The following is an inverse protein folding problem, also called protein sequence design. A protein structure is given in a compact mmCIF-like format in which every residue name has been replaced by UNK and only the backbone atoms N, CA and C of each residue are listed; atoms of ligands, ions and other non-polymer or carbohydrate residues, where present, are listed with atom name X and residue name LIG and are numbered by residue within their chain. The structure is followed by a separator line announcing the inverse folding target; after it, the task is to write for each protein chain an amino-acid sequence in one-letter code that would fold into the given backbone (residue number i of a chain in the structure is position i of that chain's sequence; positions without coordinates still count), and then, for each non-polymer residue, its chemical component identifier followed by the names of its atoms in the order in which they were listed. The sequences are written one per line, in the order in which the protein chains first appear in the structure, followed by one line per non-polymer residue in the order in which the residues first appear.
data_IF_928507175888
#
_entry.id   IF_928507175888
#
_cell.length_a   1.000
_cell.length_b   1.000
_cell.length_c   1.000
_cell.angle_alpha   90.00
_cell.angle_beta   90.00
_cell.angle_gamma   90.00
#
_symmetry.space_group_name_H-M   'P 1'
#
loop_
_entity.id
_entity.type
_entity.pdbx_description
1 polymer ?
#
# COMPACT_ATOMS: atom_id res chain seq x y z
N UNK A 1 52.85 40.00 6.81
CA UNK A 1 51.39 40.22 7.08
C UNK A 1 51.16 39.43 6.11
N UNK A 2 49.68 38.70 6.48
CA UNK A 2 48.88 38.07 5.65
C UNK A 2 48.80 36.60 5.11
N UNK A 3 48.93 35.64 4.93
CA UNK A 3 48.40 34.37 4.40
C UNK A 3 48.15 33.46 5.13
N UNK A 4 46.39 33.56 5.95
CA UNK A 4 45.97 33.07 6.21
C UNK A 4 44.61 32.90 5.56
N UNK A 5 44.48 32.35 4.44
CA UNK A 5 43.13 32.12 4.04
C UNK A 5 43.18 31.34 2.94
N UNK A 6 43.37 29.91 3.47
CA UNK A 6 42.74 28.82 2.51
C UNK A 6 42.55 27.33 3.07
N UNK A 7 41.93 27.00 4.33
CA UNK A 7 41.49 25.74 4.59
C UNK A 7 40.43 25.82 5.08
N UNK A 8 39.08 26.98 5.29
CA UNK A 8 37.64 26.76 5.91
C UNK A 8 37.10 26.70 4.55
N UNK A 9 37.51 26.91 3.28
CA UNK A 9 36.66 26.67 2.01
C UNK A 9 36.56 25.32 1.71
N UNK A 10 37.63 24.54 1.89
CA UNK A 10 37.82 23.20 1.36
C UNK A 10 36.72 22.06 2.42
N UNK A 11 36.73 22.61 3.71
CA UNK A 11 35.95 21.52 4.46
C UNK A 11 34.19 21.92 4.18
N UNK A 12 33.99 22.89 3.46
CA UNK A 12 32.69 23.39 3.25
C UNK A 12 31.93 22.44 2.01
N UNK A 13 32.38 22.15 1.32
CA UNK A 13 32.30 21.23 -0.23
C UNK A 13 32.60 20.14 0.09
N UNK A 14 32.41 19.25 1.24
CA UNK A 14 32.72 17.86 1.52
C UNK A 14 31.53 16.97 2.32
N UNK A 15 30.65 18.77 2.54
CA UNK A 15 29.36 18.54 3.67
C UNK A 15 28.25 18.59 2.92
N UNK A 16 28.19 18.35 1.25
CA UNK A 16 27.02 18.80 0.28
C UNK A 16 26.34 16.95 -0.61
N UNK A 17 27.73 16.10 -0.29
CA UNK A 17 27.20 14.68 -0.20
C UNK A 17 26.19 14.27 0.62
N UNK A 18 25.02 14.92 0.98
CA UNK A 18 23.82 14.95 1.51
C UNK A 18 23.02 13.95 0.11
N UNK A 19 23.54 12.63 0.32
CA UNK A 19 23.15 11.52 -0.79
C UNK A 19 21.34 11.62 -0.19
N UNK A 20 20.38 12.30 -0.93
CA UNK A 20 19.26 11.94 -0.87
C UNK A 20 18.92 10.79 -1.30
N UNK A 21 18.38 9.61 -0.38
CA UNK A 21 17.86 8.43 -0.70
C UNK A 21 16.64 8.53 -1.24
N UNK A 22 16.63 8.26 -2.08
CA UNK A 22 14.97 8.10 -3.02
C UNK A 22 14.72 6.73 -2.30
N UNK A 23 13.32 7.02 -1.81
CA UNK A 23 12.98 5.43 -1.54
C UNK A 23 12.62 4.57 -2.82
N UNK A 24 13.33 3.45 -2.57
CA UNK A 24 13.57 2.12 -3.46
C UNK A 24 12.13 1.98 -4.18
N UNK A 25 10.88 2.08 -3.29
CA UNK A 25 9.85 2.03 -3.86
C UNK A 25 8.94 3.27 -3.30
N UNK A 26 7.96 3.29 -4.39
CA UNK A 26 7.12 4.40 -4.78
C UNK A 26 5.59 4.04 -3.84
N UNK A 27 4.85 4.44 -3.41
CA UNK A 27 3.58 3.54 -3.16
C UNK A 27 3.06 4.65 -2.69
N UNK A 28 1.59 4.56 -4.00
CA UNK A 28 0.37 5.71 -4.05
C UNK A 28 -0.73 4.50 -3.86
N UNK A 29 -2.26 5.51 -3.65
CA UNK A 29 -3.23 4.96 -3.17
C UNK A 29 -4.34 5.70 -3.48
N UNK A 30 -6.05 5.18 -3.57
CA UNK A 30 -7.06 5.54 -3.61
C UNK A 30 -7.62 5.72 -2.80
N UNK A 31 -8.84 6.13 -2.54
CA UNK A 31 -9.46 6.07 -1.38
C UNK A 31 -10.41 5.45 -2.03
N UNK A 32 -11.28 4.26 -0.67
CA UNK A 32 -11.61 2.31 -0.89
C UNK A 32 -13.14 3.50 -1.36
N UNK A 33 -13.65 2.12 -2.07
CA UNK A 33 -14.66 2.25 -2.94
C UNK A 33 -15.86 1.36 -2.25
N UNK A 34 -17.07 1.59 -2.01
CA UNK A 34 -18.18 0.70 -2.12
C UNK A 34 -18.51 -0.42 -3.55
N UNK A 35 -18.75 -0.91 -3.36
CA UNK A 35 -19.41 -1.72 -4.82
C UNK A 35 -20.11 -2.59 -4.48
N UNK A 36 -21.52 -3.10 -4.74
CA UNK A 36 -22.70 -4.11 -4.92
C UNK A 36 -22.62 -4.99 -6.15
N UNK A 37 -22.38 -6.08 -5.93
CA UNK A 37 -22.41 -7.06 -6.68
C UNK A 37 -23.58 -7.13 -6.87
N UNK A 38 -24.53 -7.84 -8.10
CA UNK A 38 -26.24 -7.98 -8.44
C UNK A 38 -26.81 -7.33 -7.54
N UNK A 39 -27.28 -6.13 -6.97
CA UNK A 39 -27.56 -5.50 -6.23
C UNK A 39 -29.68 -5.59 -6.83
N UNK A 40 -29.91 -5.65 -5.35
CA UNK A 40 -31.44 -5.88 -5.75
C UNK A 40 -32.03 -7.60 -6.00
N UNK A 41 -30.91 -8.43 -5.53
CA UNK A 41 -30.98 -9.44 -6.03
C UNK A 41 -30.74 -10.68 -4.68
N UNK A 42 -31.31 -11.75 -4.82
CA UNK A 42 -30.59 -12.64 -3.63
C UNK A 42 -29.22 -13.08 -3.45
N UNK A 43 -28.62 -12.67 -4.28
CA UNK A 43 -27.30 -12.65 -4.58
C UNK A 43 -26.28 -11.51 -4.46
N UNK A 44 -27.11 -10.47 -3.93
CA UNK A 44 -26.37 -9.25 -3.28
C UNK A 44 -25.31 -9.30 -2.27
N UNK A 45 -24.29 -9.34 -2.82
CA UNK A 45 -22.60 -8.94 -2.02
C UNK A 45 -22.29 -7.53 -2.22
N UNK A 46 -21.98 -7.05 -1.05
CA UNK A 46 -21.19 -5.91 -0.90
C UNK A 46 -19.39 -6.12 -0.68
N UNK A 47 -18.72 -5.23 -1.58
CA UNK A 47 -17.38 -5.16 -1.25
C UNK A 47 -16.78 -3.79 -1.46
N UNK A 48 -15.70 -3.78 -0.52
CA UNK A 48 -15.35 -2.84 -0.37
C UNK A 48 -13.59 -2.71 -1.10
N UNK A 49 -13.52 -1.62 -2.29
CA UNK A 49 -12.73 -2.01 -3.11
C UNK A 49 -11.76 -0.62 -3.13
N UNK A 50 -10.34 -1.58 -2.81
CA UNK A 50 -9.11 -0.38 -2.63
C UNK A 50 -7.92 -0.59 -3.76
N UNK A 51 -8.01 0.61 -4.54
CA UNK A 51 -6.97 0.60 -5.34
C UNK A 51 -5.50 1.04 -4.91
N UNK A 52 -4.20 0.46 -5.34
CA UNK A 52 -3.11 0.81 -4.60
C UNK A 52 -2.33 0.67 -6.07
N UNK A 53 -0.90 1.42 -6.02
CA UNK A 53 0.23 1.35 -6.67
C UNK A 53 1.08 1.22 -5.97
N UNK A 54 2.39 0.52 -6.65
CA UNK A 54 3.99 -0.21 -6.32
C UNK A 54 4.44 0.42 -7.75
N UNK A 55 5.27 1.49 -7.40
CA UNK A 55 6.11 1.43 -8.59
C UNK A 55 7.48 1.72 -7.90
N UNK A 56 8.29 0.66 -8.36
CA UNK A 56 10.07 0.75 -8.27
C UNK A 56 10.49 1.57 -9.21
N UNK A 57 11.52 2.62 -8.42
CA UNK A 57 12.02 4.02 -8.78
C UNK A 57 13.54 3.20 -8.50
N UNK A 58 13.85 2.64 -8.60
CA UNK A 58 15.23 2.10 -8.49
C UNK A 58 15.42 1.26 -9.70
N UNK A 59 17.06 1.33 -9.88
CA UNK A 59 17.46 0.74 -11.20
C UNK A 59 17.53 -0.82 -11.50
N UNK A 60 17.39 -1.24 -10.09
CA UNK A 60 17.51 -2.70 -10.28
C UNK A 60 15.82 -3.02 -9.72
N UNK A 61 15.66 -4.52 -10.14
CA UNK A 61 14.59 -5.15 -9.57
C UNK A 61 14.81 -5.30 -7.61
N UNK A 62 13.54 -5.35 -7.83
CA UNK A 62 13.09 -5.66 -6.22
C UNK A 62 11.83 -6.37 -5.63
N UNK A 63 12.61 -7.24 -4.72
CA UNK A 63 11.28 -7.99 -4.33
C UNK A 63 10.30 -7.38 -3.33
N UNK A 64 9.56 -7.27 -3.72
CA UNK A 64 8.02 -7.01 -2.48
C UNK A 64 7.58 -7.56 -1.71
N UNK A 65 7.49 -8.50 -0.82
CA UNK A 65 6.85 -9.05 -0.25
C UNK A 65 5.17 -8.41 0.89
N UNK A 66 4.72 -7.69 -0.23
CA UNK A 66 3.56 -6.94 0.31
C UNK A 66 2.62 -8.10 0.61
N UNK A 67 1.57 -7.59 1.40
CA UNK A 67 0.04 -8.27 2.05
C UNK A 67 -0.76 -7.06 2.75
N UNK A 68 -1.72 -7.20 2.15
CA UNK A 68 -3.04 -6.12 2.30
C UNK A 68 -3.95 -6.45 2.89
N UNK A 69 -4.58 -6.22 4.28
CA UNK A 69 -5.38 -6.86 4.64
C UNK A 69 -6.21 -5.00 5.79
N UNK A 70 -7.63 -5.94 5.67
CA UNK A 70 -8.40 -4.71 6.34
C UNK A 70 -8.72 -4.56 7.82
N UNK A 71 -9.06 -4.08 8.55
CA UNK A 71 -9.60 -3.87 9.65
C UNK A 71 -10.78 -2.80 10.16
N UNK A 72 -11.67 -2.97 11.42
CA UNK A 72 -12.96 -2.55 10.76
C UNK A 72 -12.68 -1.67 12.46
N UNK A 73 -13.48 -0.75 13.19
CA UNK A 73 -13.99 0.00 14.46
C UNK A 73 -14.57 -1.69 15.58
N UNK A 74 -15.05 -2.12 14.73
CA UNK A 74 -15.68 -3.80 15.67
C UNK A 74 -14.59 -4.63 16.23
N UNK A 75 -13.39 -4.14 15.32
CA UNK A 75 -12.23 -5.19 15.72
C UNK A 75 -12.39 -6.82 14.47
N UNK A 76 -12.92 -6.80 13.60
CA UNK A 76 -13.24 -7.69 12.48
C UNK A 76 -11.70 -7.54 11.68
N UNK A 77 -11.27 -8.11 11.36
CA UNK A 77 -10.31 -8.64 10.43
C UNK A 77 -10.55 -9.17 9.17
N UNK A 78 -10.41 -8.74 7.88
CA UNK A 78 -10.85 -8.98 6.72
C UNK A 78 -9.21 -9.16 5.58
N UNK A 79 -9.07 -10.33 5.01
CA UNK A 79 -8.02 -10.54 4.09
C UNK A 79 -8.35 -10.28 2.54
N UNK A 80 -7.48 -9.50 2.16
CA UNK A 80 -8.21 -9.18 0.56
C UNK A 80 -8.00 -10.84 -0.33
N UNK A 81 -8.88 -10.86 -1.05
CA UNK A 81 -9.67 -11.70 -1.50
C UNK A 81 -9.75 -11.38 -3.21
N UNK A 82 -9.45 -11.94 -4.51
CA UNK A 82 -9.37 -11.80 -5.71
C UNK A 82 -10.93 -12.16 -6.45
N UNK A 83 -11.38 -11.66 -6.99
CA UNK A 83 -12.79 -12.16 -7.72
C UNK A 83 -12.98 -11.63 -9.19
N UNK A 84 -11.95 -12.34 -9.84
CA UNK A 84 -12.14 -12.25 -11.39
C UNK A 84 -13.16 -12.01 -12.18
N UNK A 85 -14.31 -12.87 -11.47
CA UNK A 85 -15.52 -12.69 -12.14
C UNK A 85 -16.48 -11.01 -12.49
N UNK A 86 -16.09 -10.05 -11.18
CA UNK A 86 -16.73 -8.58 -11.08
C UNK A 86 -15.05 -7.40 -11.65
N UNK A 87 -13.84 -8.21 -11.93
CA UNK A 87 -12.78 -7.11 -12.06
C UNK A 87 -13.40 -6.23 -13.34
N UNK A 88 -14.01 -6.70 -14.38
CA UNK A 88 -14.43 -5.90 -15.39
C UNK A 88 -15.55 -4.96 -14.70
N UNK A 89 -16.11 -4.89 -13.84
CA UNK A 89 -16.87 -3.59 -13.36
C UNK A 89 -15.72 -2.93 -12.28
N UNK A 90 -15.30 -3.74 -11.36
CA UNK A 90 -14.38 -3.13 -10.35
C UNK A 90 -13.40 -2.39 -10.59
N UNK A 91 -12.88 -2.59 -12.26
CA UNK A 91 -11.54 -1.61 -12.98
C UNK A 91 -12.22 -0.34 -12.98
N UNK A 92 -13.73 -0.14 -13.63
CA UNK A 92 -13.90 1.19 -14.05
C UNK A 92 -14.49 2.04 -12.97
N UNK A 93 -14.66 1.54 -11.58
CA UNK A 93 -14.21 2.65 -10.61
C UNK A 93 -12.91 3.14 -10.01
N UNK A 94 -12.03 2.90 -10.62
CA UNK A 94 -11.10 3.68 -10.30
C UNK A 94 -10.96 4.93 -11.42
N UNK A 95 -10.46 5.99 -10.75
CA UNK A 95 -10.12 7.31 -10.86
C UNK A 95 -9.42 7.60 -12.64
N UNK A 96 -7.81 6.73 -12.43
CA UNK A 96 -7.50 6.94 -13.14
C UNK A 96 -7.19 5.36 -14.29
N UNK A 97 -8.71 5.37 -14.22
CA UNK A 97 -9.17 4.04 -15.62
C UNK A 97 -9.02 4.18 -16.64
N UNK A 98 -8.05 3.26 -17.57
CA UNK A 98 -7.42 3.13 -18.91
C UNK A 98 -7.73 2.07 -19.37
N UNK A 99 -8.59 2.08 -20.37
CA UNK A 99 -8.85 0.38 -21.46
C UNK A 99 -7.54 0.41 -21.29
N UNK A 100 -7.45 -1.11 -21.10
CA UNK A 100 -6.01 -1.79 -20.89
C UNK A 100 -5.69 -2.24 -19.90
N UNK A 101 -5.34 -1.20 -19.37
CA UNK A 101 -4.78 -1.06 -17.43
C UNK A 101 -4.87 -2.53 -16.89
N UNK A 102 -4.39 -3.31 -16.39
CA UNK A 102 -4.60 -4.15 -16.12
C UNK A 102 -3.90 -4.15 -14.39
N UNK A 103 -4.80 -4.37 -13.33
CA UNK A 103 -4.94 -5.09 -11.91
C UNK A 103 -4.40 -6.26 -11.96
N UNK A 104 -3.15 -6.24 -10.85
CA UNK A 104 -3.42 -7.31 -10.23
C UNK A 104 -3.78 -7.57 -8.59
N UNK A 105 -3.79 -8.50 -7.92
CA UNK A 105 -3.90 -8.63 -6.60
C UNK A 105 -2.91 -8.78 -5.92
N UNK A 106 -3.02 -8.68 -4.92
CA UNK A 106 -1.84 -8.58 -3.90
C UNK A 106 -0.67 -9.76 -3.83
N UNK A 107 -1.49 -11.17 -3.82
CA UNK A 107 -1.09 -12.53 -3.86
C UNK A 107 0.04 -12.69 -5.66
N UNK A 108 -0.48 -11.52 -6.69
CA UNK A 108 0.55 -12.06 -7.69
C UNK A 108 1.42 -10.37 -7.32
N UNK A 109 1.15 -9.15 -6.96
CA UNK A 109 2.15 -8.22 -6.65
C UNK A 109 2.84 -8.85 -5.66
N UNK A 110 3.03 -8.99 -4.90
CA UNK A 110 3.68 -10.23 -4.36
C UNK A 110 5.20 -10.77 -5.01
N UNK A 111 6.29 -10.15 -4.67
CA UNK A 111 7.38 -10.60 -5.44
C UNK A 111 8.02 -9.66 -6.64
N UNK A 112 8.60 -10.33 -7.65
CA UNK A 112 9.86 -9.41 -8.44
C UNK A 112 8.60 -7.81 -8.71
N UNK A 113 9.18 -7.18 -8.95
CA UNK A 113 8.93 -5.28 -9.53
C UNK A 113 10.30 -5.08 -10.48
N UNK A 114 10.14 -4.72 -11.25
CA UNK A 114 11.12 -4.68 -12.41
C UNK A 114 11.48 -3.18 -12.46
N UNK A 115 13.13 -2.83 -12.83
CA UNK A 115 13.07 -1.55 -12.85
C UNK A 115 11.97 -0.66 -13.39
N UNK A 116 12.01 0.63 -12.94
CA UNK A 116 11.23 1.64 -13.36
C UNK A 116 10.57 1.44 -13.66
N UNK A 117 9.30 0.41 -13.08
CA UNK A 117 7.50 -0.05 -13.15
C UNK A 117 6.68 -0.07 -12.81
N UNK A 118 5.69 0.38 -12.87
CA UNK A 118 4.46 0.40 -12.07
C UNK A 118 3.48 -0.51 -12.16
N UNK A 119 3.26 -1.72 -11.35
CA UNK A 119 2.09 -2.40 -10.72
C UNK A 119 0.71 -1.81 -9.86
N UNK A 120 -0.11 -1.85 -11.14
CA UNK A 120 -1.60 -1.17 -10.37
C UNK A 120 -2.33 -2.50 -9.61
N UNK A 121 -2.60 -2.61 -8.67
CA UNK A 121 -3.12 -3.25 -7.98
C UNK A 121 -4.76 -3.11 -7.13
N UNK A 122 -5.24 -3.76 -6.90
CA UNK A 122 -6.51 -3.87 -6.25
C UNK A 122 -6.57 -4.95 -5.12
N UNK A 123 -7.22 -4.31 -3.97
CA UNK A 123 -7.67 -5.42 -2.97
C UNK A 123 -9.26 -5.41 -3.16
N UNK A 124 -9.38 -6.30 -2.28
CA UNK A 124 -11.08 -6.42 -2.06
C UNK A 124 -11.62 -6.89 -1.05
N UNK A 125 -12.34 -6.45 -0.23
CA UNK A 125 -12.96 -7.15 0.76
C UNK A 125 -14.66 -7.52 1.11
N UNK A 126 -14.95 -8.51 0.98
CA UNK A 126 -15.74 -9.08 0.43
C UNK A 126 -16.73 -8.69 2.23
N UNK A 127 -18.27 -8.66 2.28
CA UNK A 127 -19.00 -8.58 2.96
C UNK A 127 -18.55 -7.98 4.67
N UNK A 128 -18.20 -6.85 4.63
CA UNK A 128 -17.26 -5.64 5.53
C UNK A 128 -18.83 -5.17 5.62
N UNK A 129 -19.24 -5.12 7.07
CA UNK A 129 -20.16 -4.79 8.13
C UNK A 129 -20.78 -3.57 7.29
N UNK A 130 -21.86 -3.28 6.80
CA UNK A 130 -22.34 -1.80 6.64
C UNK A 130 -22.71 -0.79 7.46
N UNK A 131 -22.48 -1.05 8.68
CA UNK A 131 -22.60 -0.24 10.00
C UNK A 131 -21.23 0.40 10.37
N UNK A 132 -20.07 -0.39 9.73
CA UNK A 132 -18.95 0.08 10.28
C UNK A 132 -18.78 1.57 9.97
N UNK A 133 -18.01 2.39 11.00
CA UNK A 133 -17.83 3.67 10.37
C UNK A 133 -16.15 3.80 10.00
N UNK A 134 -15.56 3.52 10.56
CA UNK A 134 -13.84 3.49 10.44
C UNK A 134 -13.38 1.98 9.69
N UNK A 135 -12.42 2.44 8.83
CA UNK A 135 -11.51 1.25 8.03
C UNK A 135 -10.13 1.71 8.35
N UNK A 136 -9.45 0.92 8.38
CA UNK A 136 -8.14 1.08 8.76
C UNK A 136 -7.66 -0.12 7.17
N UNK A 137 -7.03 0.27 6.59
CA UNK A 137 -6.49 -0.85 6.14
C UNK A 137 -4.91 -0.73 5.97
N UNK A 138 -3.93 -1.92 6.38
CA UNK A 138 -3.00 -2.30 6.68
C UNK A 138 -1.86 -2.70 5.08
N UNK A 139 -0.85 -2.31 5.05
CA UNK A 139 0.13 -2.68 4.31
C UNK A 139 1.81 -2.76 4.65
N UNK A 140 1.74 -4.32 4.74
CA UNK A 140 3.07 -4.96 5.06
C UNK A 140 4.39 -5.25 4.20
N UNK A 141 5.09 -5.31 4.39
CA UNK A 141 6.08 -5.77 3.41
C UNK A 141 7.36 -4.65 3.21
N UNK A 142 6.77 -3.29 3.08
CA UNK A 142 6.76 -2.41 2.47
C UNK A 142 8.04 -1.65 2.90
N UNK A 143 8.01 -1.64 4.58
CA UNK A 143 8.36 -0.73 5.29
C UNK A 143 10.47 -0.25 5.08
N UNK A 144 10.43 -1.39 4.54
CA UNK A 144 12.24 -1.62 4.66
C UNK A 144 12.68 -0.67 3.55
N UNK A 145 11.89 -0.29 2.46
CA UNK A 145 12.53 0.34 1.43
C UNK A 145 11.86 1.70 1.96
N UNK A 146 11.49 2.01 2.76
CA UNK A 146 11.63 3.49 3.19
C UNK A 146 12.50 3.69 4.38
N UNK A 147 13.38 2.98 4.82
CA UNK A 147 13.76 2.82 5.75
C UNK A 147 15.22 2.09 5.50
N UNK A 148 16.35 1.97 5.40
CA UNK A 148 17.31 1.07 5.43
C UNK A 148 18.01 1.26 6.70
N UNK A 149 17.61 2.08 7.23
CA UNK A 149 18.42 1.92 8.64
C UNK A 149 17.71 1.39 9.93
N UNK A 150 16.73 1.11 10.00
CA UNK A 150 15.69 1.21 11.18
C UNK A 150 16.07 -0.87 11.44
N UNK A 151 16.09 -1.31 12.18
CA UNK A 151 16.09 -2.74 12.26
C UNK A 151 14.97 -3.22 13.70
N UNK A 152 13.71 -2.81 13.07
CA UNK A 152 12.70 -2.40 14.46
C UNK A 152 11.42 -3.46 13.30
N UNK A 153 10.77 -3.86 14.16
CA UNK A 153 9.60 -4.51 14.40
C UNK A 153 8.46 -4.41 13.33
N UNK A 154 8.21 -5.79 12.47
CA UNK A 154 7.43 -5.03 11.28
C UNK A 154 6.42 -4.16 11.61
N UNK A 155 6.73 -3.16 10.48
CA UNK A 155 6.07 -2.22 10.69
C UNK A 155 5.34 -2.21 9.32
N UNK A 156 3.97 -2.02 9.24
CA UNK A 156 2.69 -2.52 8.49
C UNK A 156 2.68 -0.62 8.62
N UNK A 157 2.50 0.15 6.87
CA UNK A 157 1.92 0.88 6.85
C UNK A 157 0.28 1.14 6.74
N UNK A 158 0.07 2.21 7.77
CA UNK A 158 -1.56 1.99 8.32
C UNK A 158 -2.79 3.25 7.49
N UNK A 159 -3.50 3.07 6.76
CA UNK A 159 -4.31 4.15 6.42
C UNK A 159 -5.71 4.32 6.64
N UNK A 160 -6.43 5.19 7.52
CA UNK A 160 -7.19 5.55 8.83
C UNK A 160 -8.38 5.81 7.60
N UNK A 161 -9.77 5.34 7.30
CA UNK A 161 -10.46 6.04 6.67
C UNK A 161 -11.31 6.21 7.75
N UNK A 162 -12.60 7.43 7.44
CA UNK A 162 -14.01 7.38 8.07
C UNK A 162 -15.07 7.58 6.90
N UNK A 163 -16.02 6.78 7.32
CA UNK A 163 -17.04 7.11 6.39
C UNK A 163 -17.94 8.33 6.75
N UNK A 164 -18.27 8.89 5.56
CA UNK A 164 -19.13 10.51 5.42
C UNK A 164 -20.01 10.28 4.42
N UNK A 165 -21.26 10.54 4.33
CA UNK A 165 -22.02 10.52 3.45
C UNK A 165 -22.29 9.77 2.47
N UNK A 166 -21.87 8.61 2.60
CA UNK A 166 -21.53 7.40 1.31
C UNK A 166 -20.20 7.03 1.29
N UNK A 167 -19.00 8.02 1.18
CA UNK A 167 -17.39 7.91 0.94
C UNK A 167 -16.80 7.34 1.97
N UNK A 168 -15.34 7.31 1.62
CA UNK A 168 -14.53 7.02 2.74
C UNK A 168 -13.51 7.74 2.70
N UNK A 169 -13.51 8.71 3.66
CA UNK A 169 -12.61 10.14 4.04
C UNK A 169 -11.27 9.46 4.60
N UNK A 170 -10.28 10.27 3.92
CA UNK A 170 -8.95 9.89 4.83
C UNK A 170 -8.66 10.53 6.08
N UNK A 171 -8.48 10.20 7.12
CA UNK A 171 -8.03 10.72 7.75
C UNK A 171 -7.19 10.81 8.73
N UNK A 172 -5.92 9.41 8.30
CA UNK A 172 -4.63 9.94 8.73
C UNK A 172 -4.10 8.16 7.63
N UNK A 173 -3.09 8.68 7.59
CA UNK A 173 -1.84 7.43 7.29
C UNK A 173 -0.42 7.75 7.49
N UNK A 174 0.36 6.50 7.67
CA UNK A 174 1.46 6.21 8.18
C UNK A 174 1.98 4.78 8.49
N UNK A 175 3.61 5.06 8.85
CA UNK A 175 3.82 3.76 9.48
C UNK A 175 3.64 3.37 11.14
N UNK A 176 2.96 2.60 11.38
CA UNK A 176 2.69 1.94 12.86
C UNK A 176 3.54 0.99 12.83
N UNK A 177 4.06 1.20 14.42
CA UNK A 177 4.42 -0.20 14.93
C UNK A 177 3.67 -1.07 15.94
N UNK A 178 2.30 -1.19 15.54
CA UNK A 178 1.34 -1.99 15.66
C UNK A 178 1.71 -3.35 14.97
N UNK A 179 2.07 -4.10 16.20
CA UNK A 179 1.91 -5.56 15.84
C UNK A 179 1.44 -6.63 15.43
N UNK A 180 0.03 -6.36 15.86
CA UNK A 180 -1.12 -7.27 15.73
C UNK A 180 -0.71 -7.51 14.23
N UNK A 181 -0.65 -7.74 13.28
CA UNK A 181 -0.51 -8.44 11.93
C UNK A 181 0.55 -9.81 12.05
N UNK A 182 1.52 -9.11 13.27
CA UNK A 182 2.45 -10.34 13.51
C UNK A 182 2.40 -11.90 13.79
N UNK A 183 1.09 -11.65 14.34
CA UNK A 183 0.11 -12.68 14.48
C UNK A 183 0.41 -13.82 13.53
N UNK A 184 0.81 -14.33 12.07
CA UNK A 184 1.01 -14.79 10.98
C UNK A 184 2.33 -15.47 10.79
N UNK A 185 2.45 -16.01 11.91
CA UNK A 185 3.53 -17.09 11.41
C UNK A 185 3.17 -17.59 9.66
N UNK A 186 4.54 -17.40 8.96
CA UNK A 186 4.15 -18.47 7.76
C UNK A 186 4.05 -19.12 7.92
N UNK A 187 2.80 -19.86 7.81
CA UNK A 187 2.71 -21.45 7.31
C UNK A 187 2.48 -21.39 5.61
N UNK A 188 3.51 -21.53 5.07
CA UNK A 188 3.28 -21.68 3.77
C UNK A 188 4.35 -22.06 3.62
N UNK A 189 4.96 -23.09 3.62
CA UNK A 189 6.31 -23.78 3.02
C UNK A 189 5.69 -24.65 1.94
N UNK A 190 6.78 -24.41 0.87
CA UNK A 190 6.46 -25.23 -0.31
C UNK A 190 6.03 -24.84 -1.50
N UNK A 191 6.23 -24.31 -2.22
CA UNK A 191 6.11 -24.43 -4.00
C UNK A 191 7.31 -23.74 -4.46
#
# INVERSE_FOLDING_TARGET
MKLKISFLGLMFILCLSLTTNASQLDFSWNAPKTYVHNKGTDGETMYIIWFYNLENTFEKPIAVPVEVFLMTDTGKKYLDTYYPEIMDHVAKLDEDYKEGKKYQHTAIARGELAPKTIKHCVAMFEDVDPKVKRLDIFVTGISHFFFWRCRMIDSSYKITYEREQGYWKLIEHGMTKDSSHSSYKVESGNW
#
